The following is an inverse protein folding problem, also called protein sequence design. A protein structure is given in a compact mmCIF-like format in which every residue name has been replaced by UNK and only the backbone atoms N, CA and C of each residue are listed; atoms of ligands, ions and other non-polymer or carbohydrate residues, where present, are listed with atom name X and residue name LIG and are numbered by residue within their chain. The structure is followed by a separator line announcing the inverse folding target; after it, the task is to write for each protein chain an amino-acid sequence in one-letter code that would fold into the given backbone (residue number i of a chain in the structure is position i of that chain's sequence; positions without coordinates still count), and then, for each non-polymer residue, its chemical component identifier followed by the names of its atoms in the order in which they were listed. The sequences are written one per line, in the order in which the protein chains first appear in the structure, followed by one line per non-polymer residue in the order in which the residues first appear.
data_IF_074837245119
#
_entry.id   IF_074837245119
#
_cell.length_a   1.000
_cell.length_b   1.000
_cell.length_c   1.000
_cell.angle_alpha   90.00
_cell.angle_beta   90.00
_cell.angle_gamma   90.00
#
_symmetry.space_group_name_H-M   'P 1'
#
loop_
_entity.id
_entity.type
_entity.pdbx_description
1 polymer ?
#
# COMPACT_ATOMS: atom_id res chain seq x y z
N UNK A 1 25.50 32.55 -6.64
CA UNK A 1 25.46 32.36 -5.37
C UNK A 1 24.66 31.00 -4.77
N UNK A 2 25.26 29.73 -4.97
CA UNK A 2 24.01 28.66 -4.76
C UNK A 2 25.28 28.03 -3.36
N UNK A 3 23.54 27.91 -2.27
CA UNK A 3 24.42 27.50 -1.20
C UNK A 3 23.84 25.69 -1.44
N UNK A 4 25.63 25.43 -1.32
CA UNK A 4 25.81 23.82 -0.71
C UNK A 4 26.14 23.35 0.12
N UNK A 5 24.50 23.17 0.67
CA UNK A 5 24.27 22.78 2.54
C UNK A 5 25.48 21.33 2.07
N UNK A 6 26.19 21.27 3.16
CA UNK A 6 27.20 20.52 3.16
C UNK A 6 26.36 19.31 4.24
N UNK A 7 25.83 18.31 3.91
CA UNK A 7 24.77 17.37 4.61
C UNK A 7 25.77 16.14 4.69
N UNK A 8 26.02 16.07 6.24
CA UNK A 8 26.62 15.30 6.54
C UNK A 8 26.67 13.52 6.38
N UNK A 9 27.70 13.09 5.74
CA UNK A 9 27.32 11.97 4.95
C UNK A 9 27.81 10.70 6.87
N UNK A 10 26.70 10.41 7.50
CA UNK A 10 26.85 9.41 8.25
C UNK A 10 26.45 7.51 7.73
N UNK A 11 27.74 6.84 7.66
CA UNK A 11 27.87 5.56 7.03
C UNK A 11 28.10 5.03 8.26
N UNK A 12 26.80 4.38 9.12
CA UNK A 12 26.58 3.52 10.24
C UNK A 12 27.68 2.10 9.61
N UNK A 13 28.52 1.70 9.99
CA UNK A 13 28.99 0.43 9.81
C UNK A 13 28.40 -0.08 10.40
N UNK A 14 26.75 -1.07 10.61
CA UNK A 14 26.50 -2.57 10.52
C UNK A 14 25.32 -2.40 10.28
N UNK A 15 25.02 -3.12 9.17
CA UNK A 15 23.76 -3.76 8.58
C UNK A 15 23.02 -2.37 7.99
N UNK A 16 23.49 -2.24 6.61
CA UNK A 16 23.76 -0.49 6.22
C UNK A 16 22.16 0.39 5.92
N UNK A 17 22.01 0.74 7.03
CA UNK A 17 20.81 1.71 6.41
C UNK A 17 21.42 3.11 6.10
N UNK A 18 20.83 2.98 4.85
CA UNK A 18 21.19 4.56 4.15
C UNK A 18 20.36 5.57 4.38
N UNK A 19 20.97 6.74 5.37
CA UNK A 19 20.09 7.25 5.60
C UNK A 19 20.68 8.59 5.37
N UNK A 20 20.19 10.10 5.48
CA UNK A 20 20.24 11.23 5.08
C UNK A 20 19.10 12.68 5.62
N UNK A 21 19.90 13.34 5.92
CA UNK A 21 18.70 14.79 6.02
C UNK A 21 18.00 15.38 5.52
N UNK A 22 16.80 15.60 5.13
CA UNK A 22 15.88 16.84 4.01
C UNK A 22 15.46 17.70 4.57
N UNK A 23 15.63 18.49 3.82
CA UNK A 23 14.41 20.10 4.60
C UNK A 23 13.49 20.33 3.88
N UNK A 24 12.04 20.51 4.48
CA UNK A 24 10.71 20.99 3.51
C UNK A 24 10.75 22.09 3.25
N UNK A 25 10.85 22.00 2.06
CA UNK A 25 10.74 23.29 1.52
C UNK A 25 9.02 23.89 0.96
N UNK A 26 8.96 24.48 0.88
CA UNK A 26 7.45 25.28 0.09
C UNK A 26 6.63 24.33 -0.24
N UNK A 27 5.63 24.09 0.52
CA UNK A 27 4.37 22.97 -0.13
C UNK A 27 4.61 21.46 0.80
N UNK A 28 5.51 21.37 1.06
CA UNK A 28 5.29 19.85 1.77
C UNK A 28 6.39 19.24 0.85
N UNK A 29 7.42 20.07 -0.06
CA UNK A 29 8.22 19.02 -0.84
C UNK A 29 9.16 18.73 -0.04
N UNK A 30 9.93 17.65 -0.32
CA UNK A 30 11.18 16.69 0.59
C UNK A 30 12.07 16.44 -0.65
N UNK A 31 12.91 16.63 -0.90
CA UNK A 31 14.33 16.06 -1.26
C UNK A 31 14.70 14.71 -0.88
N UNK A 32 14.87 13.74 -1.33
CA UNK A 32 15.33 12.67 -1.02
C UNK A 32 16.79 12.06 -0.92
N UNK A 33 17.45 11.95 0.34
CA UNK A 33 18.55 12.20 -0.49
C UNK A 33 19.73 11.09 -1.13
N UNK A 34 21.13 11.69 -1.70
CA UNK A 34 21.53 10.17 -2.66
C UNK A 34 21.35 8.91 -2.20
N UNK A 35 22.31 8.80 -1.05
CA UNK A 35 22.24 7.33 -0.15
C UNK A 35 20.76 6.74 -0.35
N UNK A 36 19.55 7.34 0.39
CA UNK A 36 18.62 7.16 0.46
C UNK A 36 18.08 6.51 -1.23
N UNK A 37 18.46 7.22 -1.92
CA UNK A 37 17.56 7.15 -3.08
C UNK A 37 18.46 6.05 -4.12
N UNK A 38 19.53 5.73 -3.46
CA UNK A 38 20.30 4.78 -4.30
C UNK A 38 20.27 3.81 -3.59
N UNK A 39 20.05 3.54 -2.08
CA UNK A 39 19.76 2.22 -1.96
C UNK A 39 18.16 1.35 -1.86
N UNK A 40 17.12 2.64 -2.11
CA UNK A 40 15.72 2.52 -2.24
C UNK A 40 16.00 1.98 -3.82
N UNK A 41 16.49 2.04 -4.88
CA UNK A 41 16.42 2.21 -6.71
C UNK A 41 15.66 3.19 -7.25
N UNK A 42 15.04 4.20 -6.10
CA UNK A 42 14.36 5.66 -6.84
C UNK A 42 14.42 5.72 -7.32
N UNK A 43 13.86 5.96 -8.43
CA UNK A 43 14.04 6.48 -10.36
C UNK A 43 12.65 8.05 -10.29
N UNK A 44 13.03 9.18 -11.57
CA UNK A 44 12.31 9.99 -11.44
C UNK A 44 11.06 9.08 -12.12
N UNK A 45 9.53 9.79 -11.62
CA UNK A 45 8.59 8.88 -12.00
C UNK A 45 7.86 7.72 -11.13
N UNK A 46 8.35 7.52 -10.29
CA UNK A 46 8.36 6.42 -8.90
C UNK A 46 7.21 6.92 -8.20
N UNK A 47 5.98 6.32 -7.58
CA UNK A 47 5.02 6.49 -6.46
C UNK A 47 5.48 6.12 -5.31
N UNK A 48 5.66 7.06 -4.50
CA UNK A 48 5.79 7.02 -3.05
C UNK A 48 4.28 7.23 -2.27
N UNK A 49 4.39 5.74 -1.58
CA UNK A 49 3.11 5.97 -0.05
C UNK A 49 3.37 6.49 0.94
N UNK A 50 3.45 7.15 1.54
CA UNK A 50 3.40 8.22 2.86
C UNK A 50 2.66 7.30 4.19
N UNK A 51 2.90 7.00 5.10
CA UNK A 51 2.27 6.39 5.88
C UNK A 51 2.76 7.11 7.46
N UNK A 52 1.86 7.94 7.95
CA UNK A 52 2.18 8.09 9.54
C UNK A 52 1.95 7.03 10.69
N UNK A 53 3.00 6.52 11.06
CA UNK A 53 3.46 6.03 12.19
C UNK A 53 3.18 6.48 13.57
N UNK A 54 3.20 7.92 14.09
CA UNK A 54 2.83 8.80 14.90
C UNK A 54 3.29 10.10 14.85
N UNK A 55 3.29 10.41 16.09
CA UNK A 55 4.06 12.18 16.10
C UNK A 55 5.04 11.97 15.91
N UNK A 56 5.70 13.02 14.43
CA UNK A 56 6.76 13.38 13.79
C UNK A 56 7.64 12.08 13.84
N UNK A 57 6.88 11.17 13.66
CA UNK A 57 7.11 9.66 13.14
C UNK A 57 6.32 9.04 11.55
N UNK A 58 7.26 8.74 10.59
CA UNK A 58 6.39 8.24 9.55
C UNK A 58 7.27 7.55 8.35
N UNK A 59 6.76 6.58 7.45
CA UNK A 59 7.43 5.70 6.88
C UNK A 59 7.14 5.95 5.36
N UNK A 60 8.07 5.60 4.88
CA UNK A 60 7.30 5.65 2.89
C UNK A 60 7.73 4.59 2.92
N UNK A 61 7.09 3.63 1.29
CA UNK A 61 7.32 3.06 0.48
C UNK A 61 7.42 2.96 -0.82
N UNK A 62 8.36 2.75 -1.53
CA UNK A 62 7.82 2.87 -2.98
C UNK A 62 7.67 2.25 -3.63
N UNK A 63 6.41 2.24 -4.27
CA UNK A 63 5.17 1.47 -5.07
C UNK A 63 5.73 1.29 -6.25
N UNK A 64 6.36 0.14 -6.26
CA UNK A 64 6.52 -0.41 -7.47
C UNK A 64 5.33 -0.99 -8.65
N UNK A 65 4.95 0.04 -9.12
CA UNK A 65 3.65 -0.54 -9.69
C UNK A 65 4.43 -1.15 -11.11
N UNK A 66 4.81 -2.43 -10.80
CA UNK A 66 5.51 -3.41 -11.65
C UNK A 66 5.21 -3.54 -13.14
N UNK A 67 3.78 -2.89 -13.23
CA UNK A 67 3.07 -3.50 -14.53
C UNK A 67 2.32 -2.53 -14.83
N UNK A 68 2.55 -1.58 -16.21
CA UNK A 68 1.56 -0.56 -16.93
C UNK A 68 0.71 -1.20 -16.86
N UNK A 69 -0.61 -0.24 -17.30
CA UNK A 69 -1.83 -0.69 -17.47
C UNK A 69 -1.93 -1.67 -18.15
N UNK A 70 -1.31 -1.82 -19.65
CA UNK A 70 -1.14 -2.78 -20.27
C UNK A 70 -0.79 -4.03 -19.45
N UNK A 71 -0.24 -4.37 -19.19
CA UNK A 71 0.06 -5.46 -18.48
C UNK A 71 -1.11 -5.99 -17.10
N UNK A 72 -1.13 -5.15 -16.82
CA UNK A 72 -2.68 -5.54 -16.09
C UNK A 72 -4.04 -5.89 -16.73
N UNK A 73 -4.17 -5.19 -17.71
CA UNK A 73 -5.40 -5.69 -18.74
C UNK A 73 -5.10 -6.79 -19.22
N UNK A 74 -4.22 -7.40 -20.15
CA UNK A 74 -3.36 -8.34 -20.42
C UNK A 74 -3.22 -9.53 -19.59
N UNK A 75 -2.71 -9.51 -18.33
CA UNK A 75 -3.00 -10.69 -17.60
C UNK A 75 -4.56 -11.06 -16.93
N UNK A 76 -5.16 -9.75 -17.24
CA UNK A 76 -7.44 -10.44 -16.15
C UNK A 76 -8.33 -9.73 -17.68
N UNK A 77 -7.45 -10.64 -18.87
CA UNK A 77 -8.09 -10.43 -20.05
C UNK A 77 -9.04 -11.69 -20.29
N UNK A 78 -10.20 -11.42 -20.37
CA UNK A 78 -11.23 -12.65 -20.43
C UNK A 78 -11.35 -12.83 -22.26
N UNK A 79 -10.85 -13.85 -22.90
CA UNK A 79 -11.16 -14.45 -23.60
C UNK A 79 -12.58 -15.01 -23.83
N UNK A 80 -13.36 -14.31 -24.87
CA UNK A 80 -14.40 -14.41 -25.19
C UNK A 80 -15.00 -13.65 -24.99
N UNK A 81 -16.92 -13.69 -25.14
CA UNK A 81 -17.79 -12.79 -24.78
C UNK A 81 -18.17 -13.00 -23.49
N UNK A 82 -18.65 -12.14 -22.72
CA UNK A 82 -18.91 -11.61 -21.01
C UNK A 82 -20.10 -12.36 -21.14
N UNK A 83 -20.38 -13.21 -20.08
CA UNK A 83 -21.65 -13.99 -20.25
C UNK A 83 -23.06 -12.87 -19.94
N UNK A 84 -24.19 -12.91 -20.30
CA UNK A 84 -25.30 -12.17 -19.78
C UNK A 84 -25.64 -12.33 -18.73
N UNK A 85 -25.38 -13.07 -17.94
CA UNK A 85 -25.67 -13.42 -16.52
C UNK A 85 -24.96 -13.56 -15.90
N UNK A 86 -23.43 -12.92 -16.48
CA UNK A 86 -22.33 -13.09 -15.43
C UNK A 86 -22.31 -12.69 -13.77
N UNK A 87 -23.23 -11.33 -14.29
CA UNK A 87 -23.21 -10.57 -12.63
C UNK A 87 -24.09 -11.04 -11.30
N UNK A 88 -25.61 -12.33 -11.98
CA UNK A 88 -26.49 -12.98 -11.08
C UNK A 88 -25.35 -14.03 -10.85
N UNK A 89 -24.82 -14.91 -11.37
CA UNK A 89 -24.00 -15.99 -10.65
C UNK A 89 -23.07 -15.33 -10.19
N UNK A 90 -22.17 -14.58 -10.37
CA UNK A 90 -21.24 -13.79 -9.28
C UNK A 90 -21.85 -13.34 -8.35
N UNK A 91 -23.49 -12.68 -8.17
CA UNK A 91 -23.82 -12.37 -7.07
C UNK A 91 -23.83 -13.74 -6.45
N UNK A 92 -24.37 -14.85 -6.64
CA UNK A 92 -24.70 -16.27 -6.34
C UNK A 92 -23.57 -17.00 -5.58
N UNK A 93 -22.38 -16.41 -6.43
CA UNK A 93 -21.26 -17.55 -5.40
C UNK A 93 -20.76 -16.88 -4.69
N UNK A 94 -20.69 -15.42 -4.47
CA UNK A 94 -20.31 -14.42 -3.38
C UNK A 94 -21.49 -14.57 -2.30
N UNK A 95 -22.76 -14.66 -2.52
CA UNK A 95 -23.67 -15.16 -1.37
C UNK A 95 -22.92 -16.30 -0.59
N UNK A 96 -23.04 -17.58 -1.69
CA UNK A 96 -22.60 -18.53 -1.27
C UNK A 96 -21.13 -18.77 -0.74
N UNK A 97 -20.22 -17.52 -0.51
CA UNK A 97 -18.95 -17.63 0.12
C UNK A 97 -19.14 -16.80 0.99
N UNK A 98 -20.12 -15.45 0.94
CA UNK A 98 -19.89 -15.25 2.06
C UNK A 98 -20.53 -14.78 3.48
N UNK A 99 -21.71 -16.13 3.49
CA UNK A 99 -22.40 -16.37 4.27
C UNK A 99 -21.51 -17.94 5.53
N UNK A 100 -20.66 -18.18 5.31
CA UNK A 100 -19.58 -18.37 6.97
C UNK A 100 -19.73 -17.94 8.49
N UNK A 101 -19.18 -16.42 7.65
CA UNK A 101 -18.75 -15.88 9.05
C UNK A 101 -20.33 -15.25 9.50
N UNK A 102 -21.17 -14.76 8.92
CA UNK A 102 -22.77 -13.79 9.48
C UNK A 102 -23.38 -14.90 9.56
N UNK A 103 -23.62 -15.60 9.71
CA UNK A 103 -24.65 -16.96 10.29
C UNK A 103 -24.01 -17.29 11.77
N UNK A 104 -23.06 -17.56 11.96
CA UNK A 104 -22.75 -17.26 13.14
C UNK A 104 -22.85 -16.32 14.24
N UNK A 105 -22.53 -15.36 14.03
CA UNK A 105 -23.15 -14.26 14.93
C UNK A 105 -24.51 -14.25 15.25
N UNK A 106 -25.27 -14.50 14.81
CA UNK A 106 -27.10 -14.66 15.32
C UNK A 106 -27.45 -15.16 15.86
N UNK A 107 -26.88 -16.67 15.57
CA UNK A 107 -27.41 -17.85 16.74
C UNK A 107 -26.40 -17.80 18.11
N UNK A 108 -25.14 -17.42 18.02
CA UNK A 108 -24.38 -16.63 19.38
C UNK A 108 -25.25 -15.52 19.74
N UNK A 109 -25.66 -14.61 19.37
CA UNK A 109 -26.38 -14.24 20.22
C UNK A 109 -27.84 -14.01 20.40
N UNK A 110 -28.68 -15.18 19.92
CA UNK A 110 -29.69 -15.52 20.25
C UNK A 110 -29.48 -16.09 21.42
N UNK A 111 -28.36 -17.19 21.40
CA UNK A 111 -28.17 -18.72 22.51
C UNK A 111 -27.89 -17.39 23.55
N UNK A 112 -27.27 -16.11 23.61
CA UNK A 112 -26.61 -15.40 24.73
C UNK A 112 -27.83 -14.94 25.28
N UNK A 113 -29.10 -14.50 24.34
CA UNK A 113 -30.39 -13.80 25.27
C UNK A 113 -31.47 -15.21 25.42
N UNK A 114 -31.03 -16.30 25.02
CA UNK A 114 -31.68 -17.17 25.95
C UNK A 114 -31.23 -18.17 26.57
N UNK A 115 -30.21 -17.70 27.68
CA UNK A 115 -29.31 -18.25 28.77
C UNK A 115 -29.53 -17.58 29.99
N UNK A 116 -30.60 -15.86 30.07
CA UNK A 116 -30.36 -15.25 31.61
C UNK A 116 -32.22 -15.98 31.83
N UNK A 117 -32.25 -17.12 32.15
CA UNK A 117 -33.66 -16.95 32.86
C UNK A 117 -33.11 -17.70 34.57
#
# INVERSE_FOLDING_TARGET
MQHRGVYARMVGERGGMAMGLGRVQARGQVTIPAEVRGALRIRPGDVLLFEATGPDEGRFRVVRTTRSLDEYFDRWRVDGPVPADLWETVAEDVARDALPFAVLDRSEREAAAAGER
#
